data_IF_807332318654
#
_entry.id   IF_807332318654
#
_cell.length_a   1.000
_cell.length_b   1.000
_cell.length_c   1.000
_cell.angle_alpha   90.00
_cell.angle_beta   90.00
_cell.angle_gamma   90.00
#
_symmetry.space_group_name_H-M   'P 1'
#
loop_
_entity.id
_entity.type
_entity.pdbx_description
1 polymer ?
#
# COMPACT_ATOMS: atom_id res chain seq x y z
N UNK A 1 3.08 -21.59 7.67
CA UNK A 1 4.43 -20.26 7.34
C UNK A 1 3.78 -19.12 7.06
N UNK A 2 4.25 -18.20 8.01
CA UNK A 2 4.42 -17.02 8.53
C UNK A 2 3.84 -15.44 7.01
N UNK A 3 2.51 -15.33 7.28
CA UNK A 3 2.77 -14.44 5.78
C UNK A 3 3.21 -13.11 5.36
N UNK A 4 4.07 -13.31 4.22
CA UNK A 4 4.95 -12.58 3.74
C UNK A 4 4.70 -11.02 2.86
N UNK A 5 5.16 -9.92 3.09
CA UNK A 5 5.01 -9.26 2.12
C UNK A 5 6.29 -8.68 1.52
N UNK A 6 6.04 -8.51 0.30
CA UNK A 6 7.21 -8.52 -0.66
C UNK A 6 7.24 -7.31 -1.57
N UNK A 7 8.42 -6.76 -1.37
CA UNK A 7 7.99 -5.43 -3.31
C UNK A 7 7.82 -5.80 -4.35
N UNK A 8 7.26 -5.46 -4.80
CA UNK A 8 6.21 -5.66 -6.46
C UNK A 8 7.27 -5.88 -7.23
N UNK A 9 8.16 -4.96 -6.98
CA UNK A 9 10.00 -4.57 -8.23
C UNK A 9 10.76 -5.75 -7.62
N UNK A 10 11.41 -5.59 -6.84
CA UNK A 10 12.46 -6.43 -6.34
C UNK A 10 12.65 -8.14 -5.65
N UNK A 11 10.98 -7.65 -5.56
CA UNK A 11 10.66 -8.81 -4.14
C UNK A 11 11.44 -9.13 -2.62
N UNK A 12 12.16 -8.08 -2.61
CA UNK A 12 12.27 -7.96 -1.33
C UNK A 12 11.23 -8.32 -0.36
N UNK A 13 11.86 -8.53 0.76
CA UNK A 13 11.18 -8.37 2.14
C UNK A 13 10.71 -7.37 2.98
N UNK A 14 9.16 -6.99 2.71
CA UNK A 14 9.42 -5.78 3.40
C UNK A 14 8.99 -5.65 5.15
N UNK A 15 7.88 -6.92 5.68
CA UNK A 15 7.77 -7.35 6.70
C UNK A 15 8.70 -8.07 7.31
N UNK A 16 9.30 -7.12 8.54
CA UNK A 16 10.10 -7.88 9.21
C UNK A 16 9.59 -7.40 10.75
N UNK A 17 9.72 -9.26 11.91
CA UNK A 17 8.93 -9.22 13.03
C UNK A 17 7.29 -9.01 12.74
N UNK A 18 6.96 -8.28 13.22
CA UNK A 18 5.60 -7.70 13.56
C UNK A 18 4.84 -6.43 12.57
N UNK A 19 5.67 -5.64 11.63
CA UNK A 19 5.37 -4.45 10.94
C UNK A 19 5.64 -4.89 9.43
N UNK A 20 5.30 -3.78 8.30
CA UNK A 20 6.03 -3.72 7.10
C UNK A 20 6.51 -2.58 7.60
N UNK A 21 7.39 -2.56 6.81
CA UNK A 21 8.54 -1.41 6.87
C UNK A 21 8.48 -0.46 5.25
N UNK A 22 8.19 0.41 5.10
CA UNK A 22 7.98 1.20 3.77
C UNK A 22 8.79 2.77 4.08
N UNK A 23 9.77 3.11 3.13
CA UNK A 23 9.74 4.91 3.39
C UNK A 23 8.69 5.42 2.64
N UNK A 24 8.29 6.55 3.01
CA UNK A 24 7.52 7.51 2.48
C UNK A 24 8.33 8.93 2.34
N UNK A 25 8.17 9.77 1.32
CA UNK A 25 8.33 11.09 1.23
C UNK A 25 7.15 11.97 0.33
N UNK A 26 6.90 13.01 1.44
CA UNK A 26 5.65 13.88 1.49
C UNK A 26 6.24 14.40 -0.42
N UNK A 27 5.03 14.35 -0.89
CA UNK A 27 4.77 14.34 -2.55
C UNK A 27 5.50 16.12 -2.69
N UNK A 28 4.35 17.29 -1.76
CA UNK A 28 4.56 18.70 -1.27
C UNK A 28 5.69 18.78 -1.19
N UNK A 29 6.58 18.46 -0.28
CA UNK A 29 7.58 18.70 0.35
C UNK A 29 8.99 17.58 0.62
N UNK A 30 9.61 17.16 -0.40
CA UNK A 30 10.48 16.17 -1.08
C UNK A 30 11.82 16.17 0.02
N UNK A 31 12.04 16.98 1.31
CA UNK A 31 12.84 17.17 2.03
C UNK A 31 12.43 16.44 3.21
N UNK A 32 10.58 15.93 3.18
CA UNK A 32 10.30 15.51 4.52
C UNK A 32 10.01 13.65 3.92
N UNK A 33 10.89 12.96 4.49
CA UNK A 33 10.91 11.45 4.37
C UNK A 33 11.51 11.27 5.46
N UNK A 34 10.85 10.16 5.94
CA UNK A 34 11.40 8.43 6.56
C UNK A 34 10.43 7.51 6.67
N UNK A 35 10.93 6.52 7.93
CA UNK A 35 10.35 5.19 7.36
C UNK A 35 9.07 5.17 8.20
N UNK A 36 8.19 4.75 7.82
CA UNK A 36 6.86 4.28 8.02
C UNK A 36 6.43 2.37 8.96
N UNK A 37 6.28 2.37 9.85
CA UNK A 37 6.12 1.03 9.97
C UNK A 37 4.95 0.72 9.99
N UNK A 38 3.88 -0.20 9.14
CA UNK A 38 2.26 -0.31 8.76
C UNK A 38 1.95 -1.57 9.74
N UNK A 39 1.22 -1.90 9.89
CA UNK A 39 0.81 -2.83 10.50
C UNK A 39 0.44 -3.76 9.34
N UNK A 40 0.55 -4.92 9.41
CA UNK A 40 0.23 -6.49 8.43
C UNK A 40 -1.15 -6.79 8.40
N UNK A 41 -2.03 -6.28 9.61
CA UNK A 41 -3.63 -7.06 9.71
C UNK A 41 -4.28 -5.85 8.91
N UNK A 42 -4.86 -6.59 7.85
CA UNK A 42 -5.65 -6.06 7.07
C UNK A 42 -6.70 -5.05 7.83
N UNK A 43 -7.04 -3.75 7.59
CA UNK A 43 -8.14 -3.13 8.27
C UNK A 43 -7.25 -2.41 9.39
N UNK A 44 -6.16 -2.82 9.62
CA UNK A 44 -5.49 -2.19 10.82
C UNK A 44 -4.33 -0.96 10.22
N UNK A 45 -4.90 0.38 10.37
CA UNK A 45 -4.54 1.29 9.89
C UNK A 45 -3.72 2.00 10.74
N UNK A 46 -3.21 1.02 12.11
CA UNK A 46 -2.50 1.80 12.74
C UNK A 46 -0.62 1.75 11.98
N UNK A 47 -0.15 2.86 12.15
CA UNK A 47 1.47 3.29 11.64
C UNK A 47 1.99 4.23 12.92
N UNK A 48 3.58 3.62 12.68
CA UNK A 48 4.37 4.35 13.56
C UNK A 48 5.88 4.88 12.73
N UNK A 49 5.79 5.91 12.52
CA UNK A 49 6.75 7.25 12.44
C UNK A 49 7.68 7.15 13.48
N UNK A 50 9.03 8.08 12.85
CA UNK A 50 9.92 8.52 13.96
C UNK A 50 9.53 9.95 14.62
N UNK A 51 9.79 10.29 15.50
CA UNK A 51 8.95 12.01 16.10
C UNK A 51 9.09 12.65 15.41
N UNK A 52 10.42 13.55 14.31
CA UNK A 52 10.27 14.36 13.53
C UNK A 52 10.30 14.02 12.29
N UNK A 53 9.28 12.87 11.87
CA UNK A 53 8.40 12.67 10.47
C UNK A 53 7.06 12.21 10.80
N UNK A 54 6.08 12.81 10.52
CA UNK A 54 4.66 12.36 11.04
C UNK A 54 3.89 12.29 9.80
N UNK A 55 3.13 11.51 9.61
CA UNK A 55 2.29 11.04 8.28
C UNK A 55 1.06 12.68 8.66
N UNK A 56 1.27 13.31 7.76
CA UNK A 56 0.25 14.49 7.96
C UNK A 56 -1.28 14.17 7.09
N UNK A 57 -2.53 14.35 7.83
CA UNK A 57 -4.17 14.25 7.22
C UNK A 57 -3.85 14.99 6.38
N UNK A 58 -4.53 14.16 5.12
CA UNK A 58 -4.53 15.06 3.72
C UNK A 58 -3.34 15.15 3.13
N UNK A 59 -2.47 15.18 3.31
CA UNK A 59 -0.81 14.94 2.48
C UNK A 59 -0.75 13.41 1.98
N UNK A 60 -0.37 13.58 0.38
CA UNK A 60 0.02 12.43 -0.37
C UNK A 60 1.99 12.32 -0.35
N UNK A 61 1.83 11.13 -0.10
CA UNK A 61 2.88 10.38 0.21
C UNK A 61 3.47 9.73 -0.76
N UNK A 62 4.90 9.83 -1.40
CA UNK A 62 5.81 8.43 -2.36
C UNK A 62 6.24 7.36 -1.62
N UNK A 63 5.92 6.46 -1.53
CA UNK A 63 6.38 5.24 -1.41
C UNK A 63 7.12 4.76 -1.69
N UNK A 64 8.34 4.14 -1.26
CA UNK A 64 9.62 3.64 -2.18
C UNK A 64 9.48 1.99 -1.19
N UNK A 65 10.04 1.29 -1.58
CA UNK A 65 10.63 0.16 -1.17
C UNK A 65 12.19 0.51 -0.46
N UNK A 66 12.60 -0.11 0.34
CA UNK A 66 13.87 0.45 1.63
C UNK A 66 14.58 -0.70 0.87
N UNK A 67 14.84 -1.74 0.41
CA UNK A 67 15.44 -3.18 -0.14
C UNK A 67 15.95 -2.27 -1.65
N UNK A 68 15.01 -1.80 -2.76
CA UNK A 68 15.64 -0.89 -4.11
C UNK A 68 15.35 0.49 -4.44
N UNK A 69 14.72 1.30 -3.33
CA UNK A 69 14.34 2.37 -3.51
C UNK A 69 13.39 2.47 -4.73
N UNK A 70 12.41 1.48 -5.52
CA UNK A 70 11.46 1.76 -6.33
C UNK A 70 10.50 2.29 -5.65
N UNK A 71 9.31 2.85 -6.69
CA UNK A 71 8.35 3.30 -6.31
C UNK A 71 7.33 2.25 -6.71
N UNK A 72 6.25 2.32 -5.27
CA UNK A 72 5.70 1.11 -4.85
C UNK A 72 4.07 1.60 -5.14
N UNK A 73 3.80 3.01 -5.40
CA UNK A 73 2.74 4.29 -5.70
C UNK A 73 2.13 3.17 -6.99
N UNK A 74 1.04 3.44 -6.91
CA UNK A 74 0.25 2.85 -8.63
C UNK A 74 0.33 3.98 -9.79
N UNK A 75 1.15 3.48 -11.03
CA UNK A 75 0.75 4.64 -12.26
C UNK A 75 -0.40 4.55 -12.43
N UNK A 76 -1.07 3.49 -12.47
CA UNK A 76 -2.06 2.78 -13.28
C UNK A 76 -3.81 3.60 -11.60
N UNK A 77 -3.21 3.63 -10.58
CA UNK A 77 -4.23 4.26 -9.80
C UNK A 77 -3.86 5.19 -8.83
N UNK A 78 -4.47 6.11 -9.05
CA UNK A 78 -3.84 7.54 -8.42
C UNK A 78 -4.27 7.37 -6.86
N UNK A 79 -3.00 7.87 -5.64
CA UNK A 79 -3.30 7.72 -4.38
C UNK A 79 -3.21 6.44 -3.88
N UNK A 80 -3.15 5.15 -4.72
CA UNK A 80 -2.76 3.93 -4.22
C UNK A 80 -1.89 3.53 -4.24
N UNK A 81 -1.03 2.36 -3.20
CA UNK A 81 0.22 2.31 -3.13
C UNK A 81 -0.03 0.43 -3.07
N UNK A 82 0.90 -0.60 -3.82
CA UNK A 82 0.86 -1.38 -4.11
C UNK A 82 2.04 -2.21 -3.57
N UNK A 83 1.44 -3.22 -2.83
CA UNK A 83 2.94 -4.41 -2.32
C UNK A 83 1.62 -5.62 -2.88
N UNK A 84 3.03 -6.82 -2.65
CA UNK A 84 2.71 -7.77 -2.84
C UNK A 84 2.26 -8.59 -1.39
N UNK A 85 1.85 -9.67 -1.09
CA UNK A 85 1.52 -10.34 0.17
C UNK A 85 1.05 -12.13 -0.64
N UNK A 86 1.91 -12.90 0.53
CA UNK A 86 2.03 -14.43 0.30
C UNK A 86 1.46 -14.97 1.28
N UNK A 87 0.34 -15.57 0.83
CA UNK A 87 -0.46 -15.90 2.35
C UNK A 87 0.36 -17.58 2.52
N UNK A 88 0.11 -18.25 3.63
CA UNK A 88 0.59 -19.31 4.27
C UNK A 88 0.75 -20.28 3.04
N UNK A 89 -0.03 -20.85 2.22
CA UNK A 89 -0.41 -22.20 1.23
C UNK A 89 0.71 -21.05 0.02
N UNK A 90 1.22 -19.94 0.16
CA UNK A 90 2.40 -19.62 -1.20
C UNK A 90 1.51 -18.86 -2.29
N UNK A 91 0.30 -18.82 -1.84
CA UNK A 91 -0.78 -17.92 -2.73
C UNK A 91 -0.03 -16.48 -2.49
N UNK A 92 0.01 -15.66 -3.95
CA UNK A 92 0.74 -14.46 -3.86
C UNK A 92 -0.97 -13.37 -4.19
N UNK A 93 -1.13 -12.90 -3.40
CA UNK A 93 -2.24 -11.55 -3.84
C UNK A 93 -0.95 -10.33 -3.89
N UNK A 94 -1.99 -9.23 -4.43
CA UNK A 94 -1.92 -7.74 -4.52
C UNK A 94 -2.42 -6.94 -3.07
N UNK A 95 -1.71 -6.28 -2.83
CA UNK A 95 -2.42 -5.36 -1.41
C UNK A 95 -2.38 -3.85 -2.08
N UNK A 96 -3.43 -3.21 -1.63
CA UNK A 96 -3.68 -1.46 -2.61
C UNK A 96 -3.78 -1.38 -1.09
N UNK A 97 -3.50 0.01 -0.39
CA UNK A 97 -3.80 0.62 0.20
C UNK A 97 -3.16 2.10 -0.26
N UNK A 98 -4.09 3.51 0.83
CA UNK A 98 -4.02 4.51 0.21
C UNK A 98 -2.53 4.96 0.59
N UNK A 99 -2.18 5.74 -0.22
CA UNK A 99 -0.81 6.76 0.14
C UNK A 99 -1.28 8.07 0.82
N UNK A 100 -2.29 8.63 0.59
CA UNK A 100 -3.38 9.69 1.54
C UNK A 100 -3.33 9.65 2.97
N UNK A 101 -2.50 10.77 4.14
CA UNK A 101 -2.35 10.39 5.32
C UNK A 101 -3.42 10.95 6.11
N UNK A 102 -4.07 9.72 6.89
CA UNK A 102 -5.43 9.83 7.40
C UNK A 102 -6.16 8.67 6.32
N UNK A 103 -5.93 8.78 5.41
CA UNK A 103 -7.28 7.95 4.53
C UNK A 103 -7.46 6.33 5.19
N UNK A 104 -8.14 5.66 5.07
CA UNK A 104 -8.61 4.59 5.78
C UNK A 104 -8.73 3.43 4.63
N UNK A 105 -8.00 3.11 3.88
CA UNK A 105 -8.64 2.03 2.44
C UNK A 105 -7.29 1.15 2.34
N UNK A 106 -7.63 -0.10 2.41
CA UNK A 106 -7.38 -1.27 1.85
C UNK A 106 -7.81 -2.56 0.68
N UNK A 107 -7.25 -3.27 -0.07
CA UNK A 107 -7.57 -3.91 -0.79
C UNK A 107 -6.69 -5.16 -1.02
N UNK A 108 -7.13 -6.29 -1.20
CA UNK A 108 -6.48 -7.34 -1.13
C UNK A 108 -7.58 -8.11 -2.68
N UNK A 109 -6.70 -8.00 -3.90
CA UNK A 109 -6.78 -8.45 -4.95
C UNK A 109 -6.46 -9.70 -5.38
N UNK A 110 -6.43 -10.76 -5.94
CA UNK A 110 -6.01 -12.35 -6.37
C UNK A 110 -7.29 -12.74 -7.70
N UNK A 111 -5.78 -12.76 -8.82
CA UNK A 111 -6.71 -13.28 -10.37
C UNK A 111 -7.43 -12.37 -10.67
N UNK A 112 -7.11 -10.55 -10.42
CA UNK A 112 -8.01 -9.53 -10.76
C UNK A 112 -9.31 -9.79 -10.50
N UNK A 113 -9.39 -10.17 -9.22
CA UNK A 113 -10.38 -10.51 -8.53
C UNK A 113 -10.47 -9.86 -7.06
N UNK A 114 -11.21 -8.47 -6.45
CA UNK A 114 -11.47 -8.05 -4.98
C UNK A 114 -11.62 -8.93 -4.43
N UNK A 115 -10.98 -9.60 -3.59
CA UNK A 115 -10.90 -10.36 -2.58
C UNK A 115 -11.31 -10.40 -1.02
N UNK A 116 -10.78 -8.75 -0.77
CA UNK A 116 -11.27 -8.03 0.04
C UNK A 116 -11.18 -6.37 0.03
N UNK A 117 -11.99 -5.92 0.96
CA UNK A 117 -12.45 -4.30 1.05
C UNK A 117 -12.78 -3.93 2.12
N UNK A 118 -11.66 -2.91 2.84
CA UNK A 118 -11.74 -2.71 3.87
C UNK A 118 -11.60 -1.18 4.04
N UNK A 119 -12.11 -0.20 4.73
CA UNK A 119 -11.92 0.91 5.51
C UNK A 119 -13.16 1.78 4.80
N UNK A 120 -13.74 3.10 5.75
CA UNK A 120 -14.46 3.87 5.24
C UNK A 120 -13.93 4.42 3.84
N UNK A 121 -12.87 4.52 3.49
CA UNK A 121 -12.38 5.71 2.16
C UNK A 121 -12.48 4.97 0.85
N UNK A 122 -12.39 3.50 1.04
CA UNK A 122 -12.32 2.28 -0.04
C UNK A 122 -13.47 2.92 -1.05
N UNK A 123 -14.63 3.38 -0.53
CA UNK A 123 -15.41 3.41 -1.46
C UNK A 123 -15.18 4.64 -2.47
N UNK A 124 -14.04 5.27 -2.52
CA UNK A 124 -13.77 6.69 -3.38
C UNK A 124 -13.21 5.89 -3.75
N UNK A 125 -12.20 4.83 -4.17
CA UNK A 125 -11.49 3.84 -5.18
C UNK A 125 -12.17 2.86 -5.63
N UNK A 126 -13.67 2.37 -5.40
CA UNK A 126 -14.52 1.87 -6.17
C UNK A 126 -14.20 1.75 -7.68
N UNK A 127 -14.22 3.40 -8.23
CA UNK A 127 -13.93 3.13 -9.65
C UNK A 127 -13.12 2.43 -10.59
N UNK A 128 -12.09 1.99 -9.85
CA UNK A 128 -10.89 1.65 -10.55
C UNK A 128 -11.03 -0.03 -10.27
N UNK A 129 -11.94 -0.38 -9.86
CA UNK A 129 -12.11 -1.92 -9.35
C UNK A 129 -13.65 -2.64 -9.69
N UNK A 130 -14.58 -1.54 -9.50
CA UNK A 130 -15.56 -1.91 -10.24
C UNK A 130 -16.25 -2.37 -11.37
N UNK A 131 -14.88 -1.64 -12.55
CA UNK A 131 -15.22 -1.68 -13.90
C UNK A 131 -14.48 -2.77 -13.91
N UNK A 132 -15.21 -3.80 -14.78
CA UNK A 132 -14.66 -5.24 -16.23
C UNK A 132 -13.76 -4.25 -16.64
N UNK A 133 -12.54 -5.37 -16.61
CA UNK A 133 -11.18 -5.28 -16.99
C UNK A 133 -11.29 -4.89 -18.65
N UNK A 134 -11.75 -5.40 -19.13
CA UNK A 134 -12.74 -4.57 -21.07
C UNK A 134 -12.37 -3.26 -21.09
N UNK A 135 -13.28 -2.36 -19.55
CA UNK A 135 -13.64 -1.20 -19.91
C UNK A 135 -12.40 0.15 -18.92
N UNK A 136 -11.59 -0.83 -18.50
CA UNK A 136 -10.33 -0.13 -17.79
C UNK A 136 -9.52 0.60 -18.24
N UNK A 137 -9.79 0.30 -19.75
CA UNK A 137 -8.81 0.54 -20.63
C UNK A 137 -9.55 2.24 -21.10
N UNK A 138 -10.23 3.17 -20.62
CA UNK A 138 -10.93 4.39 -20.94
C UNK A 138 -10.81 5.35 -19.75
N UNK A 139 -10.10 4.54 -18.33
CA UNK A 139 -9.69 5.45 -17.37
C UNK A 139 -8.31 5.89 -17.00
#
# INVERSE_FOLDING_TARGET
>A
MAVEFLCKVCRGHLKVKTSIILTATNLKNRSEKGLVFLDPEIGNYTHTTHPSFQIKEGDEYIFTCPVCNAQLNSMKYLHLVRILMKDEEGKESSIYFSGIGGEKCTYKIRDDRVEMRTGPDAVIYNKYFDVPEEDRKYL
#
